data_IF_619638523094
#
_entry.id   IF_619638523094
#
_cell.length_a   1.000
_cell.length_b   1.000
_cell.length_c   1.000
_cell.angle_alpha   90.00
_cell.angle_beta   90.00
_cell.angle_gamma   90.00
#
_symmetry.space_group_name_H-M   'P 1'
#
loop_
_entity.id
_entity.type
_entity.pdbx_description
1 polymer ?
#
# COMPACT_ATOMS: atom_id res chain seq x y z
N UNK A 1 24.87 5.49 -18.25
CA UNK A 1 23.50 5.49 -17.56
C UNK A 1 23.32 6.49 -16.79
N UNK A 2 22.29 7.33 -17.17
CA UNK A 2 21.60 8.24 -16.07
C UNK A 2 21.23 7.93 -15.42
N UNK A 3 21.43 7.75 -14.31
CA UNK A 3 20.41 7.34 -12.92
C UNK A 3 19.20 8.27 -13.08
N UNK A 4 18.25 7.57 -13.66
CA UNK A 4 16.62 8.49 -14.02
C UNK A 4 16.49 8.44 -11.97
N UNK A 5 16.31 9.49 -11.43
CA UNK A 5 15.89 9.90 -10.43
C UNK A 5 14.58 9.23 -9.93
N UNK A 6 14.41 7.95 -9.66
CA UNK A 6 13.62 6.90 -9.43
C UNK A 6 12.29 8.35 -8.43
N UNK A 7 11.17 8.41 -8.80
CA UNK A 7 10.81 9.43 -8.04
C UNK A 7 10.06 8.70 -6.81
N UNK A 8 10.64 8.74 -5.36
CA UNK A 8 10.10 8.44 -4.52
C UNK A 8 9.26 9.48 -3.56
N UNK A 9 7.97 8.93 -2.95
CA UNK A 9 6.81 9.64 -2.74
C UNK A 9 6.86 8.58 -1.14
N UNK A 10 6.50 9.48 -0.40
CA UNK A 10 6.27 8.79 0.96
C UNK A 10 5.15 9.34 1.38
N UNK A 11 4.08 8.58 1.97
CA UNK A 11 3.25 8.97 2.86
C UNK A 11 2.45 7.64 3.57
N UNK A 12 1.05 7.56 3.30
CA UNK A 12 0.14 6.44 4.47
C UNK A 12 -0.82 6.04 3.11
N UNK A 13 -1.18 4.45 3.53
CA UNK A 13 -2.23 3.52 2.70
C UNK A 13 -3.30 4.17 3.38
N UNK A 14 -4.41 4.56 2.30
CA UNK A 14 -6.01 5.32 3.31
C UNK A 14 -6.87 3.74 3.20
N UNK A 15 -6.38 3.29 2.00
CA UNK A 15 -7.39 2.15 2.16
C UNK A 15 -6.97 1.00 0.83
N UNK A 16 -7.17 -0.21 1.16
CA UNK A 16 -7.20 -1.58 0.49
C UNK A 16 -7.79 -1.80 -0.46
N UNK A 17 -7.82 -2.14 -1.45
CA UNK A 17 -9.45 -2.21 -2.39
C UNK A 17 -9.27 -3.88 -2.84
N UNK A 18 -8.16 -4.50 -3.32
CA UNK A 18 -7.35 -5.39 -4.18
C UNK A 18 -6.27 -5.85 -3.04
N UNK A 19 -5.73 -7.21 -3.50
CA UNK A 19 -4.93 -7.71 -2.93
C UNK A 19 -3.79 -7.51 -3.75
N UNK A 20 -3.17 -6.81 -4.72
CA UNK A 20 -2.77 -6.58 -5.35
C UNK A 20 -2.33 -4.18 -5.85
N UNK A 21 -3.56 -4.31 -5.33
CA UNK A 21 -3.87 -2.28 -5.38
C UNK A 21 -4.15 -1.98 -4.13
N UNK A 22 -3.54 -0.81 -3.82
CA UNK A 22 -4.25 -0.16 -3.19
C UNK A 22 -4.37 1.56 -3.34
N UNK A 23 -4.63 2.45 -2.22
CA UNK A 23 -4.67 3.82 -2.38
C UNK A 23 -3.95 4.44 -1.57
N UNK A 24 -2.88 5.35 -2.21
CA UNK A 24 -2.02 5.81 -1.28
C UNK A 24 -1.93 7.49 -1.08
N UNK A 25 -2.10 7.81 -0.32
CA UNK A 25 -1.96 9.87 0.16
C UNK A 25 -0.51 10.47 1.08
N UNK A 26 0.44 10.99 -0.17
CA UNK A 26 1.94 11.31 -0.22
C UNK A 26 1.72 12.59 1.19
N UNK A 27 2.60 12.26 2.03
CA UNK A 27 2.85 13.43 3.07
C UNK A 27 4.05 13.54 2.99
N UNK A 28 4.50 14.43 2.98
CA UNK A 28 5.90 15.09 2.33
C UNK A 28 6.82 15.16 3.80
N UNK A 29 6.10 16.02 5.07
CA UNK A 29 6.65 16.67 6.04
C UNK A 29 6.71 15.74 7.61
N UNK A 30 5.92 14.86 7.60
CA UNK A 30 5.33 14.19 8.96
C UNK A 30 5.92 13.56 9.43
N UNK A 31 7.06 12.46 8.95
CA UNK A 31 7.22 11.38 9.79
C UNK A 31 7.78 11.39 11.39
N UNK A 32 8.79 12.46 11.26
CA UNK A 32 9.61 12.78 12.31
C UNK A 32 8.99 13.01 13.82
N UNK A 33 7.74 13.60 13.67
CA UNK A 33 7.04 14.17 14.57
C UNK A 33 5.57 13.10 14.73
N UNK A 34 5.39 12.77 14.12
CA UNK A 34 3.87 11.76 13.98
C UNK A 34 4.48 9.96 14.42
N UNK A 35 5.60 9.74 14.80
CA UNK A 35 6.45 8.88 14.74
C UNK A 35 6.45 9.08 16.43
N UNK A 36 6.83 9.50 17.22
CA UNK A 36 7.20 10.23 18.18
C UNK A 36 5.86 10.46 19.15
N UNK A 37 4.89 10.66 18.19
CA UNK A 37 3.31 10.93 18.72
C UNK A 37 2.73 9.32 18.82
N UNK A 38 3.38 8.34 17.64
CA UNK A 38 2.44 7.25 17.60
C UNK A 38 3.49 6.06 18.59
N UNK A 39 5.15 6.47 18.76
CA UNK A 39 5.64 5.63 19.64
C UNK A 39 4.52 5.86 21.33
N UNK A 40 4.36 7.16 21.86
CA UNK A 40 3.43 7.42 22.64
C UNK A 40 1.55 6.37 22.75
N UNK A 41 1.27 6.79 21.95
CA UNK A 41 0.09 6.23 21.36
C UNK A 41 0.11 4.76 21.40
N UNK A 42 1.14 4.27 20.88
CA UNK A 42 1.33 2.76 21.05
C UNK A 42 1.42 2.23 22.52
N UNK A 43 2.42 2.90 23.58
CA UNK A 43 1.77 2.80 25.14
C UNK A 43 -0.23 3.74 25.21
N UNK A 44 -0.35 3.93 24.50
CA UNK A 44 -2.02 4.04 24.68
C UNK A 44 -3.02 3.47 23.66
N UNK A 45 -2.86 2.72 23.21
CA UNK A 45 -3.66 2.04 22.31
C UNK A 45 -4.77 2.58 21.91
N UNK A 46 -4.34 3.49 20.54
CA UNK A 46 -4.96 3.92 20.13
C UNK A 46 -5.21 3.60 18.84
N UNK A 47 -6.78 3.39 19.13
CA UNK A 47 -7.26 2.63 17.43
C UNK A 47 -6.80 2.99 16.19
N UNK A 48 -6.91 1.48 15.50
CA UNK A 48 -6.86 2.10 14.47
C UNK A 48 -7.25 2.91 13.49
N UNK A 49 -8.44 2.72 13.33
CA UNK A 49 -9.64 3.09 13.09
C UNK A 49 -9.69 5.00 13.20
N UNK A 50 -9.44 4.87 14.44
CA UNK A 50 -9.70 6.39 14.87
C UNK A 50 -8.07 7.50 14.36
N UNK A 51 -7.11 6.89 14.59
CA UNK A 51 -6.30 7.15 13.83
C UNK A 51 -6.13 7.50 12.57
N UNK A 52 -6.45 6.78 11.72
CA UNK A 52 -6.67 7.27 10.32
C UNK A 52 -7.92 7.98 10.05
N UNK A 53 -9.12 8.31 10.51
CA UNK A 53 -10.19 9.17 10.94
C UNK A 53 -9.60 10.53 11.44
N UNK A 54 -8.57 10.51 12.18
CA UNK A 54 -7.72 11.28 12.51
C UNK A 54 -6.56 12.23 11.51
N UNK A 55 -5.87 11.03 10.83
CA UNK A 55 -5.24 11.82 9.67
C UNK A 55 -5.71 12.00 8.76
N UNK A 56 -7.25 11.96 7.94
CA UNK A 56 -7.65 12.11 7.06
C UNK A 56 -8.73 13.57 7.06
N UNK A 57 -8.53 13.91 8.38
CA UNK A 57 -9.61 15.23 8.93
C UNK A 57 -11.22 14.39 8.75
N UNK A 58 -11.75 15.58 9.14
CA UNK A 58 -13.47 15.51 9.28
C UNK A 58 -14.01 15.24 7.18
N UNK A 59 -13.42 15.11 6.51
CA UNK A 59 -13.61 14.73 5.30
C UNK A 59 -13.72 13.30 4.86
N UNK A 60 -14.83 12.58 5.18
CA UNK A 60 -15.23 11.28 5.22
C UNK A 60 -14.25 10.46 3.69
N UNK A 61 -14.32 9.18 3.91
CA UNK A 61 -13.74 8.41 2.98
C UNK A 61 -14.27 8.60 1.41
N UNK A 62 -14.96 8.86 1.27
CA UNK A 62 -15.83 9.60 0.05
C UNK A 62 -15.24 11.06 -0.99
N UNK A 63 -14.67 11.30 -0.14
CA UNK A 63 -13.97 12.51 -0.43
C UNK A 63 -12.76 12.34 -0.68
N UNK A 64 -12.14 11.06 -0.74
CA UNK A 64 -10.68 11.32 -0.92
C UNK A 64 -9.97 10.55 -2.34
N UNK A 65 -11.16 10.25 -2.56
CA UNK A 65 -10.96 10.00 -4.35
C UNK A 65 -9.90 10.59 -5.24
N UNK A 66 -10.16 12.22 -4.96
CA UNK A 66 -9.68 13.11 -5.92
C UNK A 66 -8.27 13.48 -5.53
N UNK A 67 -7.70 12.71 -3.48
CA UNK A 67 -6.34 13.54 -3.31
C UNK A 67 -5.96 12.16 -2.83
N UNK A 68 -6.23 10.85 -3.73
CA UNK A 68 -5.65 9.73 -3.54
C UNK A 68 -4.92 8.99 -4.88
N UNK A 69 -3.51 8.47 -4.78
CA UNK A 69 -2.77 8.17 -6.01
C UNK A 69 -3.59 6.11 -5.94
N UNK A 70 -3.80 5.43 -6.82
CA UNK A 70 -4.09 4.40 -7.21
C UNK A 70 -3.05 3.87 -7.89
N UNK A 71 -2.57 3.04 -6.60
CA UNK A 71 -1.12 2.23 -6.49
C UNK A 71 -1.21 0.49 -6.78
N UNK A 72 -0.37 0.18 -7.86
CA UNK A 72 -0.59 -1.18 -8.57
C UNK A 72 0.79 -1.57 -8.06
N UNK A 73 0.95 -2.97 -7.40
CA UNK A 73 2.49 -3.85 -6.73
C UNK A 73 3.23 -3.90 -7.99
N UNK A 74 4.79 -3.54 -8.51
CA UNK A 74 5.52 -4.08 -9.66
C UNK A 74 5.48 -5.73 -9.49
N UNK A 75 5.68 -6.25 -10.80
CA UNK A 75 6.16 -7.60 -11.02
C UNK A 75 5.30 -8.56 -10.36
N UNK A 76 4.31 -8.39 -9.84
CA UNK A 76 3.40 -9.56 -8.68
C UNK A 76 2.09 -8.97 -8.71
N UNK A 77 1.42 -10.27 -9.76
CA UNK A 77 -0.69 -10.32 -9.40
C UNK A 77 -0.70 -11.26 -7.94
N UNK A 78 -2.10 -10.61 -7.76
CA UNK A 78 -2.45 -11.70 -6.53
C UNK A 78 -3.51 -12.09 -6.66
N UNK A 79 -4.01 -13.37 -6.58
CA UNK A 79 -6.04 -14.08 -6.90
C UNK A 79 -7.07 -12.73 -6.82
N UNK A 80 -7.64 -12.69 -7.65
CA UNK A 80 -8.27 -11.66 -8.13
C UNK A 80 -9.80 -11.93 -7.35
N UNK A 81 -10.39 -10.96 -6.65
CA UNK A 81 -11.74 -10.88 -6.27
C UNK A 81 -12.56 -11.51 -6.75
N UNK A 82 -14.00 -11.70 -6.21
CA UNK A 82 -15.31 -11.82 -7.02
C UNK A 82 -15.99 -10.97 -7.73
N UNK A 83 -15.77 -11.05 -8.83
CA UNK A 83 -16.56 -10.05 -9.52
C UNK A 83 -17.95 -10.37 -9.92
N UNK A 84 -19.11 -9.67 -9.71
CA UNK A 84 -20.40 -9.84 -10.26
C UNK A 84 -20.50 -10.87 -11.15
N UNK A 85 -21.19 -12.20 -10.72
CA UNK A 85 -21.12 -13.24 -11.65
C UNK A 85 -20.39 -14.36 -11.56
N UNK A 86 -18.91 -14.25 -11.09
CA UNK A 86 -17.90 -14.98 -11.82
C UNK A 86 -17.30 -15.34 -9.98
N UNK A 87 -16.97 -17.08 -9.70
CA UNK A 87 -16.60 -17.00 -8.82
C UNK A 87 -15.21 -16.49 -8.58
N UNK A 88 -14.39 -16.13 -7.31
CA UNK A 88 -13.43 -15.52 -7.22
C UNK A 88 -12.20 -16.77 -7.21
N UNK A 89 -11.06 -16.32 -7.26
CA UNK A 89 -9.45 -16.96 -7.09
C UNK A 89 -9.38 -17.47 -6.04
N UNK A 90 -8.67 -19.06 -5.90
CA UNK A 90 -8.71 -19.66 -4.41
C UNK A 90 -7.86 -19.08 -4.12
N UNK A 91 -7.74 -18.80 -2.56
CA UNK A 91 -6.88 -17.73 -1.64
C UNK A 91 -7.24 -16.39 -2.03
N UNK A 92 -8.19 -15.77 -2.03
CA UNK A 92 -7.93 -13.80 -2.42
C UNK A 92 -8.63 -13.65 -1.37
N UNK A 93 -9.53 -14.25 -0.16
CA UNK A 93 -9.65 -13.40 1.05
C UNK A 93 -8.73 -13.89 2.00
N UNK A 94 -7.62 -14.66 1.96
CA UNK A 94 -6.56 -14.78 2.70
C UNK A 94 -5.79 -13.91 2.17
N UNK A 95 -5.41 -13.93 1.27
CA UNK A 95 -4.24 -12.62 0.58
C UNK A 95 -4.85 -11.08 0.78
N UNK A 96 -5.95 -10.75 0.34
CA UNK A 96 -6.27 -9.42 0.57
C UNK A 96 -6.59 -9.50 2.46
N UNK A 97 -6.61 -10.44 3.34
CA UNK A 97 -6.61 -9.70 4.66
C UNK A 97 -5.44 -9.73 4.91
N UNK A 98 -4.08 -10.77 4.50
CA UNK A 98 -3.15 -10.31 4.71
C UNK A 98 -2.52 -8.83 4.28
N UNK A 99 -2.88 -8.54 2.94
CA UNK A 99 -2.32 -6.94 2.77
C UNK A 99 -2.85 -6.45 3.78
N UNK A 100 -4.38 -6.26 3.94
CA UNK A 100 -4.69 -5.29 5.13
C UNK A 100 -4.25 -5.20 5.99
N UNK A 101 -3.84 -6.56 6.62
CA UNK A 101 -3.13 -6.23 8.26
C UNK A 101 -2.25 -5.93 7.75
N UNK A 102 -1.47 -5.71 6.63
CA UNK A 102 -0.02 -5.71 6.79
C UNK A 102 0.18 -4.04 6.32
N UNK A 103 -0.64 -3.71 5.51
CA UNK A 103 -0.61 -2.12 5.15
C UNK A 103 -1.68 -0.93 5.70
N UNK A 104 -2.78 -1.58 5.60
CA UNK A 104 -3.77 -0.34 6.02
C UNK A 104 -3.12 0.61 6.99
N UNK A 105 -3.46 1.53 6.61
CA UNK A 105 -3.51 2.77 7.80
C UNK A 105 -1.75 2.87 7.31
N UNK A 106 -0.91 1.94 7.36
CA UNK A 106 0.60 2.72 7.42
C UNK A 106 1.02 3.25 6.63
N UNK A 107 2.57 3.64 6.98
CA UNK A 107 3.28 4.83 6.47
C UNK A 107 4.47 3.61 5.16
N UNK A 108 3.98 4.31 4.22
CA UNK A 108 4.89 3.89 3.12
C UNK A 108 5.65 4.15 2.65
N UNK A 109 6.94 3.77 1.74
CA UNK A 109 7.55 4.63 0.80
C UNK A 109 7.88 3.91 -0.55
N UNK A 110 6.93 4.32 -1.60
CA UNK A 110 6.37 3.98 -2.96
C UNK A 110 8.01 4.73 -4.06
N UNK A 111 8.17 3.99 -4.72
CA UNK A 111 9.22 4.39 -5.72
C UNK A 111 8.14 4.14 -7.20
N UNK A 112 7.57 5.55 -7.91
CA UNK A 112 6.91 5.56 -8.81
C UNK A 112 7.98 4.54 -10.12
N UNK A 113 7.86 3.48 -10.68
CA UNK A 113 7.72 3.26 -11.72
C UNK A 113 6.93 3.73 -13.65
N UNK A 114 6.09 3.65 -13.50
CA UNK A 114 5.27 3.98 -14.90
C UNK A 114 4.07 3.66 -14.47
N UNK A 115 3.18 4.73 -15.44
CA UNK A 115 1.66 4.91 -15.14
C UNK A 115 0.82 3.69 -16.16
N UNK A 116 0.29 2.54 -16.16
CA UNK A 116 -1.11 1.81 -16.46
C UNK A 116 -2.19 2.35 -17.51
N UNK A 117 -2.67 1.84 -17.92
CA UNK A 117 -4.10 1.76 -18.79
C UNK A 117 -4.76 2.55 -18.36
N UNK A 118 -5.44 2.03 -16.68
CA UNK A 118 -5.94 2.28 -16.17
C UNK A 118 -5.85 3.21 -15.26
N UNK A 119 -5.00 3.88 -15.58
CA UNK A 119 -4.56 5.40 -14.83
C UNK A 119 -3.95 4.94 -13.39
N UNK A 120 -3.61 3.73 -12.90
CA UNK A 120 -2.96 3.22 -11.76
C UNK A 120 -0.98 3.85 -11.52
N UNK A 121 -0.51 3.78 -10.70
CA UNK A 121 0.69 3.90 -10.33
C UNK A 121 1.46 2.53 -10.12
N UNK A 122 1.93 1.77 -11.23
CA UNK A 122 2.80 1.10 -10.76
C UNK A 122 4.10 1.17 -10.05
N UNK A 123 4.71 0.87 -8.76
CA UNK A 123 5.34 1.14 -7.67
C UNK A 123 5.44 0.25 -7.17
N UNK A 124 7.10 0.02 -6.85
CA UNK A 124 7.71 -0.72 -5.60
C UNK A 124 7.67 0.07 -4.73
N UNK A 125 7.10 -1.09 -3.67
CA UNK A 125 6.42 -0.67 -2.41
C UNK A 125 7.00 -1.11 -1.13
N UNK A 126 7.70 0.09 -0.76
CA UNK A 126 8.45 -0.14 0.82
C UNK A 126 7.61 -0.12 2.33
N UNK A 127 7.91 -0.61 2.52
CA UNK A 127 7.15 -0.41 4.25
C UNK A 127 8.02 -0.98 5.41
N UNK A 128 8.15 -0.55 6.62
CA UNK A 128 8.63 -0.94 7.69
C UNK A 128 7.40 -1.44 8.77
N UNK A 129 7.53 -2.72 9.27
CA UNK A 129 6.77 -3.68 10.05
C UNK A 129 6.66 -2.79 11.72
N UNK A 130 7.78 -2.53 11.90
CA UNK A 130 8.73 -1.52 12.86
C UNK A 130 9.56 -0.69 12.97
N UNK A 131 9.45 0.86 13.26
CA UNK A 131 10.18 2.07 13.87
C UNK A 131 11.88 1.10 13.35
N UNK A 132 12.26 0.38 14.31
CA UNK A 132 13.02 -0.46 14.57
C UNK A 132 13.58 -1.85 12.79
N UNK A 133 12.95 -1.65 12.75
CA UNK A 133 13.11 -2.95 11.79
C UNK A 133 13.43 -2.60 10.33
N UNK A 134 14.31 -3.38 9.51
CA UNK A 134 14.15 -3.00 7.97
C UNK A 134 13.09 -2.70 7.12
N UNK A 135 13.68 -2.13 6.05
CA UNK A 135 12.64 -2.13 5.32
C UNK A 135 12.01 -3.41 4.51
N UNK A 136 11.24 -3.65 4.43
CA UNK A 136 10.37 -5.08 3.71
C UNK A 136 9.94 -4.29 2.09
N UNK A 137 9.84 -5.10 1.41
CA UNK A 137 9.23 -5.21 -0.21
C UNK A 137 8.09 -5.65 0.00
N UNK A 138 6.85 -4.86 -0.43
CA UNK A 138 5.61 -5.68 -0.51
C UNK A 138 5.50 -6.97 -1.24
N UNK A 139 6.14 -6.38 -2.16
CA UNK A 139 5.99 -7.44 -3.53
C UNK A 139 6.69 -8.92 -3.44
N UNK A 140 7.48 -8.57 -2.13
CA UNK A 140 8.37 -9.80 -1.62
C UNK A 140 7.80 -10.68 -0.94
N UNK A 141 7.05 -9.99 0.31
CA UNK A 141 6.63 -10.39 1.14
C UNK A 141 4.84 -10.83 0.39
N UNK A 142 4.45 -10.73 -0.30
CA UNK A 142 3.25 -11.59 -0.90
C UNK A 142 3.91 -12.93 -1.78
N UNK A 143 5.05 -12.86 -2.58
CA UNK A 143 5.95 -13.79 -2.52
C UNK A 143 6.07 -15.16 -1.82
N UNK A 144 6.42 -14.39 -0.83
CA UNK A 144 7.01 -15.14 -0.04
C UNK A 144 6.11 -15.97 0.82
N UNK A 145 4.89 -15.42 1.18
CA UNK A 145 3.69 -15.76 1.87
C UNK A 145 2.39 -17.32 0.79
N UNK A 146 3.47 -16.98 -0.43
CA UNK A 146 2.48 -17.84 -1.78
C UNK A 146 1.29 -17.07 -2.52
N UNK A 147 1.05 -16.24 -1.88
CA UNK A 147 0.03 -15.17 -2.69
C UNK A 147 -0.15 -14.75 -3.81
N UNK A 148 1.17 -14.61 -4.48
CA UNK A 148 1.75 -13.95 -5.20
C UNK A 148 2.22 -14.77 -6.67
N UNK A 149 2.05 -14.48 -7.77
CA UNK A 149 2.24 -15.09 -9.06
C UNK A 149 3.40 -13.79 -9.35
N UNK A 150 4.36 -14.36 -10.00
CA UNK A 150 5.51 -13.89 -10.97
C UNK A 150 5.13 -13.27 -12.26
N UNK A 151 4.88 -11.59 -12.48
CA UNK A 151 4.84 -11.39 -13.85
C UNK A 151 5.59 -11.35 -14.84
N UNK A 152 6.04 -12.51 -15.60
CA UNK A 152 7.21 -12.18 -16.73
C UNK A 152 7.11 -11.98 -17.70
N UNK A 153 6.10 -10.67 -18.31
CA UNK A 153 5.91 -9.90 -19.31
C UNK A 153 6.97 -8.62 -19.36
N UNK A 154 7.07 -7.84 -20.48
CA UNK A 154 7.30 -6.66 -20.63
C UNK A 154 7.06 -5.56 -19.62
N UNK A 155 5.75 -6.07 -19.34
CA UNK A 155 5.27 -4.79 -18.57
C UNK A 155 5.64 -4.81 -16.72
N UNK A 156 6.41 -5.87 -16.81
CA UNK A 156 6.88 -6.27 -15.29
C UNK A 156 8.13 -5.23 -14.64
N UNK A 157 8.60 -4.28 -15.38
CA UNK A 157 9.50 -2.90 -15.25
C UNK A 157 9.28 -2.08 -14.43
#
# INVERSE_FOLDING_TARGET
MEKSRKCCLRGFVTSVGDSDNFRFRHEPFLRGWRGYVSMLGFLFAFDRKAAIKWRIGSKGVNAMSKNTIHVRLCGVDAPEAMHLGRSGQPGFEEAFKRMKETIDGKDVTIHLLRRDQYNRMICQVLFKPHWFSPQHDLSLDLLEAGWGVMYEGNEAE
#
